data_IF_549753141072
#
_entry.id   IF_549753141072
#
_cell.length_a   1.000
_cell.length_b   1.000
_cell.length_c   1.000
_cell.angle_alpha   90.00
_cell.angle_beta   90.00
_cell.angle_gamma   90.00
#
_symmetry.space_group_name_H-M   'P 1'
#
loop_
_entity.id
_entity.type
_entity.pdbx_description
1 polymer ?
#
# COMPACT_ATOMS: atom_id res chain seq x y z
N UNK A 1 -32.06 -17.43 -43.60
CA UNK A 1 -30.83 -16.58 -42.77
C UNK A 1 -30.72 -16.36 -41.59
N UNK A 2 -30.21 -17.58 -40.83
CA UNK A 2 -29.67 -17.22 -39.60
C UNK A 2 -28.56 -16.22 -39.27
N UNK A 3 -29.11 -15.35 -38.58
CA UNK A 3 -28.27 -14.25 -37.90
C UNK A 3 -27.02 -14.94 -36.65
N UNK A 4 -25.73 -14.31 -37.39
CA UNK A 4 -24.67 -15.04 -36.09
C UNK A 4 -24.84 -14.12 -34.57
N UNK A 5 -25.00 -15.65 -33.90
CA UNK A 5 -24.96 -15.44 -32.32
C UNK A 5 -23.73 -15.81 -31.72
N UNK A 6 -22.34 -14.86 -32.31
CA UNK A 6 -21.07 -15.22 -31.49
C UNK A 6 -20.65 -13.65 -31.19
N UNK A 7 -20.55 -13.22 -30.14
CA UNK A 7 -19.65 -11.85 -29.89
C UNK A 7 -19.90 -11.93 -28.33
N UNK A 8 -19.87 -13.05 -27.85
CA UNK A 8 -19.98 -12.55 -25.97
C UNK A 8 -18.57 -13.02 -25.94
N UNK A 9 -17.41 -12.19 -25.96
CA UNK A 9 -16.25 -12.07 -26.06
C UNK A 9 -16.07 -12.88 -24.52
N UNK A 10 -15.13 -13.73 -24.06
CA UNK A 10 -14.86 -13.68 -23.21
C UNK A 10 -14.11 -13.47 -22.10
N UNK A 11 -14.54 -12.44 -21.03
CA UNK A 11 -13.90 -11.51 -20.40
C UNK A 11 -12.78 -12.26 -19.26
N UNK A 12 -11.60 -13.08 -20.03
CA UNK A 12 -10.68 -13.00 -19.03
C UNK A 12 -10.58 -12.84 -17.97
N UNK A 13 -10.79 -13.37 -16.59
CA UNK A 13 -10.74 -12.73 -15.45
C UNK A 13 -9.47 -12.92 -15.14
N UNK A 14 -8.97 -11.12 -15.32
CA UNK A 14 -7.80 -10.80 -15.25
C UNK A 14 -7.19 -10.47 -13.40
N UNK A 15 -6.16 -11.62 -13.22
CA UNK A 15 -5.48 -11.88 -11.64
C UNK A 15 -5.52 -10.77 -10.98
N UNK A 16 -6.28 -10.11 -9.72
CA UNK A 16 -5.29 -9.11 -8.95
C UNK A 16 -4.79 -9.50 -7.97
N UNK A 17 -3.63 -8.80 -7.95
CA UNK A 17 -2.32 -8.87 -7.28
C UNK A 17 -2.81 -7.91 -5.72
N UNK A 18 -2.52 -8.76 -4.56
CA UNK A 18 -2.24 -7.91 -3.38
C UNK A 18 -1.37 -6.83 -3.53
N UNK A 19 -1.62 -5.84 -2.81
CA UNK A 19 -0.19 -5.03 -2.39
C UNK A 19 -0.18 -3.99 -1.34
N UNK A 20 1.02 -3.88 -0.39
CA UNK A 20 0.81 -2.86 0.37
C UNK A 20 1.69 -1.65 -0.27
N UNK A 21 1.11 -0.89 0.68
CA UNK A 21 1.87 0.99 0.17
C UNK A 21 1.64 1.69 1.64
N UNK A 22 2.74 2.17 1.67
CA UNK A 22 3.00 3.29 3.24
C UNK A 22 3.37 5.01 2.13
N UNK A 23 2.06 5.65 3.07
CA UNK A 23 2.53 7.10 2.76
C UNK A 23 2.95 7.46 4.18
N UNK A 24 4.03 7.84 4.42
CA UNK A 24 4.96 8.48 5.00
C UNK A 24 4.80 9.78 5.31
N UNK A 25 4.83 10.15 6.75
CA UNK A 25 4.61 12.07 6.47
C UNK A 25 5.74 12.30 7.33
N UNK A 26 6.76 13.82 6.66
CA UNK A 26 7.73 13.70 7.84
C UNK A 26 7.20 15.12 8.72
N UNK A 27 6.95 15.64 9.73
CA UNK A 27 6.67 16.35 10.61
C UNK A 27 7.76 17.00 11.23
N UNK A 28 8.80 16.83 10.91
CA UNK A 28 10.59 17.44 11.22
C UNK A 28 10.59 18.91 10.72
N UNK A 29 9.67 19.21 9.46
CA UNK A 29 10.14 20.64 9.09
C UNK A 29 8.23 21.53 9.10
N UNK A 30 8.07 22.48 9.24
CA UNK A 30 7.20 23.63 9.96
C UNK A 30 6.33 23.24 9.10
N UNK A 31 6.08 22.86 7.89
CA UNK A 31 5.44 22.09 6.96
C UNK A 31 5.39 20.68 6.65
N UNK A 32 4.34 19.86 7.12
CA UNK A 32 4.20 18.61 6.76
C UNK A 32 4.50 18.19 5.33
N UNK A 33 5.60 16.86 5.36
CA UNK A 33 5.62 16.39 3.87
C UNK A 33 5.57 14.98 3.68
N UNK A 34 5.14 14.71 2.29
CA UNK A 34 4.98 13.26 1.96
C UNK A 34 6.24 12.93 1.09
N UNK A 35 6.47 11.17 1.02
CA UNK A 35 7.37 10.66 0.67
C UNK A 35 6.90 10.32 -0.97
N UNK A 36 7.11 10.79 -1.86
CA UNK A 36 6.89 9.78 -3.50
C UNK A 36 8.09 10.13 -4.15
N UNK A 37 7.76 8.81 -4.98
CA UNK A 37 8.74 8.32 -6.05
C UNK A 37 8.13 8.15 -7.21
N UNK A 38 9.33 8.85 -8.11
CA UNK A 38 8.66 8.84 -9.70
C UNK A 38 9.08 7.79 -10.22
N UNK A 39 8.04 6.71 -10.90
CA UNK A 39 8.34 5.72 -11.41
C UNK A 39 9.43 5.84 -12.91
N UNK A 40 9.99 4.84 -13.49
CA UNK A 40 10.93 4.33 -14.39
C UNK A 40 9.55 4.96 -15.57
N UNK A 41 10.18 5.77 -16.51
CA UNK A 41 9.39 5.56 -17.85
C UNK A 41 8.85 3.97 -18.79
N UNK A 42 9.56 2.95 -18.47
CA UNK A 42 10.12 1.80 -18.73
C UNK A 42 9.16 0.72 -17.78
N UNK A 43 8.63 1.13 -17.04
CA UNK A 43 7.69 0.37 -15.70
C UNK A 43 6.44 0.00 -16.70
N UNK A 44 6.10 -1.59 -16.71
CA UNK A 44 4.66 -1.46 -17.39
C UNK A 44 3.86 -0.46 -16.67
N UNK A 45 3.54 -0.48 -15.35
CA UNK A 45 2.63 -0.01 -14.38
C UNK A 45 2.77 1.13 -14.11
N UNK A 46 2.13 2.22 -14.66
CA UNK A 46 1.98 3.35 -13.98
C UNK A 46 3.60 4.47 -14.55
N UNK A 47 3.92 4.11 -16.03
CA UNK A 47 4.97 4.93 -16.11
C UNK A 47 5.15 6.01 -16.02
N UNK A 48 6.37 6.79 -15.31
CA UNK A 48 6.66 8.26 -15.30
C UNK A 48 5.74 8.94 -14.40
N UNK A 49 4.77 8.30 -13.78
CA UNK A 49 3.69 8.62 -12.59
C UNK A 49 5.11 8.93 -11.11
N UNK A 50 4.40 9.94 -10.34
CA UNK A 50 4.66 10.16 -9.33
C UNK A 50 3.87 9.01 -8.15
N UNK A 51 4.70 8.53 -7.18
CA UNK A 51 3.39 7.36 -6.49
C UNK A 51 4.02 7.46 -5.07
N UNK A 52 2.85 6.76 -4.13
CA UNK A 52 3.67 6.50 -2.71
C UNK A 52 4.54 5.13 -2.71
N UNK A 53 5.63 5.02 -1.95
CA UNK A 53 6.52 3.74 -1.90
C UNK A 53 5.57 2.30 -1.32
N UNK A 54 5.97 1.36 -2.19
CA UNK A 54 4.84 0.35 -2.28
C UNK A 54 4.87 -0.62 -3.19
N UNK A 55 4.50 -1.93 -2.92
CA UNK A 55 4.57 -2.48 -4.21
C UNK A 55 3.44 -3.97 -3.64
N UNK A 56 3.56 -5.06 -4.52
CA UNK A 56 3.30 -6.25 -4.73
C UNK A 56 3.40 -7.27 -3.30
N UNK A 57 2.67 -7.88 -2.74
CA UNK A 57 2.38 -9.24 -1.96
C UNK A 57 3.44 -10.04 -2.42
N UNK A 58 4.29 -10.48 -1.53
CA UNK A 58 5.10 -11.91 -1.80
C UNK A 58 4.76 -12.74 -1.06
N UNK A 59 5.01 -14.08 -0.96
CA UNK A 59 4.61 -14.95 -0.38
C UNK A 59 5.76 -15.37 0.81
N UNK A 60 6.66 -14.55 0.65
CA UNK A 60 7.90 -14.53 1.74
C UNK A 60 7.74 -13.46 3.11
N UNK A 61 6.57 -12.59 2.52
CA UNK A 61 5.89 -11.69 3.73
C UNK A 61 5.44 -12.17 4.54
N UNK A 62 4.67 -13.61 4.57
CA UNK A 62 4.01 -14.23 5.40
C UNK A 62 5.43 -15.02 6.15
N UNK A 63 6.24 -15.41 6.05
CA UNK A 63 6.92 -16.04 6.95
C UNK A 63 7.77 -15.18 7.56
N UNK A 64 7.38 -14.16 7.61
CA UNK A 64 8.10 -12.95 8.62
C UNK A 64 7.23 -12.48 9.29
N UNK A 65 7.92 -12.49 10.84
CA UNK A 65 7.61 -11.74 11.52
C UNK A 65 7.64 -10.49 12.01
N UNK A 66 7.46 -9.51 12.21
CA UNK A 66 7.08 -8.02 12.50
C UNK A 66 7.27 -8.23 14.25
N UNK A 67 8.45 -7.49 15.28
CA UNK A 67 8.77 -7.39 16.03
C UNK A 67 7.73 -6.92 17.28
N UNK A 68 6.09 -6.12 16.49
CA UNK A 68 5.20 -5.65 17.21
C UNK A 68 3.97 -5.87 16.24
N UNK A 69 2.38 -5.50 16.44
CA UNK A 69 1.20 -5.77 15.79
C UNK A 69 0.53 -4.04 15.50
N UNK A 70 -0.04 -4.74 14.47
CA UNK A 70 -1.22 -3.44 13.75
C UNK A 70 -2.00 -3.22 15.38
N UNK A 71 -2.30 -1.86 15.15
CA UNK A 71 -3.86 -1.54 16.09
C UNK A 71 -5.10 -2.67 15.81
N UNK A 72 -6.09 -3.01 16.50
CA UNK A 72 -7.10 -4.30 16.67
C UNK A 72 -7.91 -3.64 15.82
N UNK A 73 -7.93 -2.15 15.54
CA UNK A 73 -8.86 -1.94 14.75
C UNK A 73 -8.44 -1.83 12.48
N UNK A 74 -7.28 -1.27 12.82
CA UNK A 74 -6.86 -1.56 11.44
C UNK A 74 -6.60 -2.92 10.90
N UNK A 75 -6.24 -3.81 11.79
CA UNK A 75 -5.96 -5.29 11.81
C UNK A 75 -7.81 -5.59 11.16
N UNK A 76 -8.64 -5.38 12.02
CA UNK A 76 -10.26 -5.44 11.64
C UNK A 76 -10.25 -5.02 10.62
N UNK A 77 -10.02 -4.00 9.54
CA UNK A 77 -10.65 -3.22 8.64
C UNK A 77 -9.83 -4.19 7.63
N UNK A 78 -8.49 -4.51 7.48
CA UNK A 78 -7.50 -5.10 6.48
C UNK A 78 -8.40 -6.63 6.49
N UNK A 79 -9.08 -7.37 7.49
CA UNK A 79 -9.96 -8.44 7.28
C UNK A 79 -10.69 -8.15 6.68
N UNK A 80 -11.84 -6.72 6.39
CA UNK A 80 -12.76 -6.86 5.25
C UNK A 80 -12.65 -7.06 4.29
N UNK A 81 -13.73 -8.36 3.79
CA UNK A 81 -13.98 -8.48 2.24
C UNK A 81 -12.40 -9.02 1.80
N UNK A 82 -11.74 -9.65 2.54
CA UNK A 82 -10.82 -11.06 2.00
C UNK A 82 -10.98 -12.10 1.64
N UNK A 83 -10.69 -12.65 0.58
CA UNK A 83 -11.12 -14.00 0.33
C UNK A 83 -10.93 -14.78 1.22
N UNK A 84 -12.07 -16.33 1.25
CA UNK A 84 -11.94 -16.89 2.29
C UNK A 84 -10.80 -17.98 2.47
N UNK A 85 -9.46 -17.86 1.70
CA UNK A 85 -8.54 -18.39 2.27
C UNK A 85 -7.27 -17.54 3.24
N UNK A 86 -7.70 -16.47 3.18
CA UNK A 86 -6.98 -15.79 4.19
C UNK A 86 -7.13 -15.55 5.36
N UNK A 87 -5.89 -15.90 6.01
CA UNK A 87 -6.00 -15.54 7.28
C UNK A 87 -5.42 -14.02 8.08
N UNK A 88 -5.70 -13.87 9.33
CA UNK A 88 -5.32 -13.01 10.11
C UNK A 88 -3.52 -12.78 9.56
N UNK A 89 -2.75 -13.92 9.44
CA UNK A 89 -1.45 -13.49 8.75
C UNK A 89 -1.06 -12.65 7.65
N UNK A 90 -2.14 -13.00 7.02
CA UNK A 90 -2.06 -12.49 5.80
C UNK A 90 -2.33 -10.23 5.58
N UNK A 91 -2.69 -9.97 6.70
CA UNK A 91 -3.26 -8.90 6.97
C UNK A 91 -1.83 -8.08 7.73
N UNK A 92 -1.34 -8.70 8.36
CA UNK A 92 -0.17 -8.18 9.05
C UNK A 92 0.96 -8.62 7.70
N UNK A 93 1.02 -9.44 7.26
CA UNK A 93 1.52 -9.65 5.80
C UNK A 93 2.02 -8.81 5.08
N UNK A 94 0.47 -8.08 4.81
CA UNK A 94 0.48 -6.80 3.51
C UNK A 94 1.04 -5.73 4.19
N UNK A 95 1.38 -5.49 5.48
CA UNK A 95 2.06 -4.51 5.99
C UNK A 95 3.13 -4.54 6.16
N UNK A 96 4.05 -5.98 6.37
CA UNK A 96 5.15 -5.98 5.92
C UNK A 96 5.41 -6.00 4.10
N UNK A 97 4.60 -6.19 3.46
CA UNK A 97 4.94 -5.71 2.22
C UNK A 97 5.02 -4.55 1.93
N UNK A 98 4.13 -3.61 2.91
CA UNK A 98 4.58 -2.32 3.11
C UNK A 98 6.05 -1.70 3.54
N UNK A 99 6.16 -2.64 4.56
CA UNK A 99 7.82 -1.89 4.84
C UNK A 99 8.88 -2.38 3.84
N UNK A 100 8.82 -3.90 3.19
CA UNK A 100 10.17 -4.27 2.81
C UNK A 100 10.14 -3.58 0.98
N UNK A 101 9.14 -2.93 0.46
CA UNK A 101 8.70 -2.65 -0.94
C UNK A 101 9.47 -0.61 -0.47
N UNK A 102 8.92 -0.25 0.73
CA UNK A 102 9.86 1.05 1.11
C UNK A 102 11.01 0.87 1.00
N UNK A 103 11.30 -0.27 1.76
CA UNK A 103 13.04 -0.53 2.05
C UNK A 103 14.28 -0.75 0.58
N UNK A 104 13.32 -1.35 -0.37
CA UNK A 104 13.61 -1.68 -1.69
C UNK A 104 13.85 -0.78 -2.55
N UNK A 105 12.74 0.55 -2.46
CA UNK A 105 12.51 1.16 -3.32
C UNK A 105 13.03 2.56 -3.30
N UNK A 106 13.32 2.78 -1.35
CA UNK A 106 14.12 3.83 -1.34
C UNK A 106 15.31 4.16 -0.51
N UNK A 107 15.62 2.65 0.35
CA UNK A 107 16.73 2.58 1.53
C UNK A 107 16.25 2.84 2.79
N UNK A 108 15.02 3.51 2.93
CA UNK A 108 14.65 3.35 3.94
C UNK A 108 14.23 2.04 4.74
N UNK A 109 14.64 2.54 6.06
CA UNK A 109 14.50 0.98 7.16
C UNK A 109 13.34 1.42 7.91
N UNK A 110 12.17 1.02 8.10
CA UNK A 110 11.06 1.01 8.97
C UNK A 110 11.03 -0.44 9.99
N UNK A 111 12.10 0.06 10.94
CA UNK A 111 12.06 -1.71 12.05
C UNK A 111 12.88 -1.06 13.19
N UNK A 112 13.28 -2.24 13.98
CA UNK A 112 13.73 -1.61 15.06
C UNK A 112 15.51 -2.66 14.93
N UNK A 113 16.41 -2.32 15.88
CA UNK A 113 17.32 -3.15 15.84
C UNK A 113 17.26 -4.17 16.36
N UNK A 114 17.83 -5.91 15.71
CA UNK A 114 17.66 -7.11 15.96
C UNK A 114 17.71 -8.00 15.35
N UNK A 115 17.59 -9.35 15.48
CA UNK A 115 18.40 -10.20 14.37
C UNK A 115 16.58 -10.76 14.04
N UNK A 116 16.40 -10.94 12.78
CA UNK A 116 15.36 -11.89 12.23
C UNK A 116 15.13 -13.23 12.53
N UNK A 117 14.05 -13.38 13.06
CA UNK A 117 13.89 -15.53 13.05
C UNK A 117 14.56 -15.91 11.79
N UNK A 118 15.38 -16.85 11.69
CA UNK A 118 15.70 -17.78 11.09
C UNK A 118 14.59 -19.04 10.44
N UNK A 119 14.36 -19.55 9.00
CA UNK A 119 15.33 -19.37 8.11
C UNK A 119 14.80 -17.56 7.95
N UNK A 120 15.42 -16.61 7.33
CA UNK A 120 15.05 -15.43 6.83
C UNK A 120 14.59 -16.05 4.59
N UNK A 121 13.37 -15.19 4.54
CA UNK A 121 13.03 -15.70 2.94
C UNK A 121 13.99 -15.03 2.33
N UNK A 122 13.88 -15.17 1.08
CA UNK A 122 15.06 -14.44 0.35
C UNK A 122 14.73 -13.17 -0.13
N UNK A 123 13.32 -12.85 -0.15
CA UNK A 123 12.85 -11.66 -0.17
C UNK A 123 13.65 -10.20 0.85
N UNK A 124 13.53 -11.24 1.71
CA UNK A 124 14.11 -10.51 3.43
C UNK A 124 15.71 -10.15 3.23
N UNK A 125 16.16 -11.07 2.85
CA UNK A 125 17.41 -10.62 3.21
C UNK A 125 18.68 -9.96 3.06
N UNK A 126 18.23 -9.09 2.14
CA UNK A 126 18.57 -7.52 1.89
C UNK A 126 18.63 -6.58 3.71
N UNK A 127 17.42 -6.70 4.01
CA UNK A 127 17.01 -6.10 5.05
C UNK A 127 17.63 -6.70 6.39
N UNK A 128 17.64 -8.12 6.45
CA UNK A 128 17.71 -8.56 7.58
C UNK A 128 19.42 -8.17 7.82
N UNK A 129 20.43 -8.33 7.07
CA UNK A 129 21.86 -8.22 6.56
C UNK A 129 21.74 -7.06 7.43
N UNK A 130 21.31 -5.64 7.39
CA UNK A 130 20.89 -4.58 8.09
C UNK A 130 21.13 -4.72 9.80
N UNK A 131 20.49 -5.86 10.05
CA UNK A 131 20.21 -6.10 11.67
C UNK A 131 19.47 -5.53 12.20
N UNK A 132 18.38 -5.25 11.15
CA UNK A 132 16.58 -4.70 11.70
C UNK A 132 15.90 -5.81 11.74
N UNK A 133 14.84 -5.58 12.22
CA UNK A 133 13.32 -6.39 12.34
C UNK A 133 12.21 -5.42 12.26
N UNK A 134 11.49 -6.12 11.38
CA UNK A 134 10.29 -4.70 10.61
C UNK A 134 9.42 -4.49 11.82
N UNK A 135 8.64 -3.36 11.68
CA UNK A 135 7.95 -2.83 12.74
C UNK A 135 6.48 -1.85 12.30
N UNK A 136 5.65 -2.37 12.77
CA UNK A 136 4.12 -1.88 12.07
C UNK A 136 3.29 -1.34 12.98
N UNK A 137 2.91 -1.74 14.38
CA UNK A 137 2.78 -1.06 15.46
C UNK A 137 2.03 0.59 14.64
N UNK A 138 3.03 1.45 14.25
CA UNK A 138 2.43 2.85 13.52
C UNK A 138 1.68 2.58 13.15
N UNK A 139 1.53 2.25 11.79
CA UNK A 139 0.70 1.60 10.73
C UNK A 139 -0.72 1.84 10.66
N UNK A 140 -1.73 2.98 9.99
CA UNK A 140 -3.21 3.15 10.23
C UNK A 140 -3.32 2.69 8.68
N UNK A 141 -3.96 1.99 8.73
CA UNK A 141 -4.89 1.99 7.10
C UNK A 141 -5.91 3.04 6.92
N UNK A 142 -5.44 3.85 5.99
CA UNK A 142 -5.99 4.67 5.55
C UNK A 142 -6.80 4.76 4.06
N UNK A 143 -6.72 3.90 3.52
CA UNK A 143 -7.71 3.75 1.96
C UNK A 143 -7.44 2.07 1.55
N UNK A 144 -8.24 1.24 0.90
CA UNK A 144 -8.01 0.03 -0.23
C UNK A 144 -8.79 0.79 -1.53
N UNK A 145 -7.48 0.25 -2.26
CA UNK A 145 -8.05 0.02 -3.64
C UNK A 145 -8.12 -0.60 -4.74
N UNK A 146 -8.97 -1.08 -5.28
CA UNK A 146 -8.60 -2.27 -6.37
C UNK A 146 -9.01 -1.01 -8.17
N UNK A 147 -7.86 -1.73 -8.53
CA UNK A 147 -7.71 -1.26 -9.69
C UNK A 147 -8.44 -1.69 -10.82
N UNK A 148 -9.14 -0.92 -11.70
CA UNK A 148 -9.91 -1.24 -12.14
C UNK A 148 -10.04 -2.26 -13.16
N UNK A 149 -10.65 -3.07 -14.20
CA UNK A 149 -10.47 -3.62 -15.24
C UNK A 149 -10.16 -3.06 -16.39
N UNK A 150 -9.10 -3.99 -17.37
CA UNK A 150 -8.68 -3.33 -18.74
C UNK A 150 -7.07 -2.43 -18.18
N UNK A 151 -6.96 -2.50 -17.42
CA UNK A 151 -5.43 -2.42 -16.60
C UNK A 151 -4.66 -3.25 -17.39
N UNK A 152 -3.18 -2.89 -17.51
CA UNK A 152 -1.89 -4.26 -17.88
C UNK A 152 -1.50 -4.80 -16.43
N UNK A 153 -2.01 -4.24 -15.77
CA UNK A 153 -1.88 -4.82 -14.27
C UNK A 153 -3.35 -4.86 -13.20
N UNK A 154 -3.46 -5.37 -12.65
CA UNK A 154 -4.42 -5.20 -11.92
C UNK A 154 -4.04 -5.51 -10.21
N UNK A 155 -4.64 -4.82 -8.95
CA UNK A 155 -3.71 -4.55 -7.50
C UNK A 155 -5.30 -4.36 -6.60
N UNK A 156 -5.39 -5.08 -5.61
CA UNK A 156 -5.94 -4.77 -4.52
C UNK A 156 -5.41 -4.10 -3.33
N UNK A 157 -4.83 -2.89 -3.37
CA UNK A 157 -3.92 -2.02 -2.63
C UNK A 157 -4.69 -1.69 -1.07
N UNK A 158 -3.71 -1.76 -0.40
CA UNK A 158 -3.37 -1.26 0.96
C UNK A 158 -3.16 -0.13 1.44
N UNK A 159 -3.36 1.37 1.75
CA UNK A 159 -2.99 2.40 2.26
C UNK A 159 -2.88 2.45 2.96
N UNK A 160 -1.71 2.40 3.85
CA UNK A 160 -1.00 2.45 5.46
C UNK A 160 -0.54 3.71 5.92
N UNK A 161 -0.77 4.63 6.68
CA UNK A 161 0.05 6.54 6.86
C UNK A 161 0.86 5.89 8.01
N UNK A 162 1.84 6.36 8.14
CA UNK A 162 2.74 6.78 9.23
C UNK A 162 3.23 7.60 9.41
N UNK A 163 3.59 8.06 10.54
CA UNK A 163 4.91 9.19 10.76
C UNK A 163 6.66 8.87 10.07
N UNK A 164 6.83 9.62 9.49
CA UNK A 164 8.51 9.36 9.64
C UNK A 164 9.08 9.27 10.38
N UNK A 165 9.07 9.28 11.37
CA UNK A 165 10.04 9.27 12.94
C UNK A 165 9.98 7.73 13.09
N UNK A 166 9.07 6.78 11.94
CA UNK A 166 9.29 5.19 11.93
C UNK A 166 10.23 4.74 11.69
N UNK A 167 11.51 5.58 10.06
CA UNK A 167 12.46 5.34 9.66
C UNK A 167 13.60 5.40 10.74
N UNK A 168 14.09 4.47 10.94
CA UNK A 168 15.06 4.71 12.15
C UNK A 168 16.89 4.24 11.36
N UNK A 169 16.76 3.83 9.78
CA UNK A 169 17.67 4.13 9.81
C UNK A 169 17.49 4.17 7.61
N UNK A 170 19.05 4.64 6.77
CA UNK A 170 18.62 4.73 5.87
C UNK A 170 20.07 4.67 5.26
N UNK A 171 20.06 3.28 4.49
CA UNK A 171 20.68 2.99 3.72
C UNK A 171 21.69 3.39 2.67
N UNK A 172 21.05 4.60 1.83
CA UNK A 172 21.28 5.07 0.76
C UNK A 172 21.40 4.94 -0.58
N UNK A 173 20.86 2.84 -0.35
CA UNK A 173 20.76 2.57 -2.12
C UNK A 173 19.31 2.10 -1.66
N UNK A 174 18.83 1.72 -3.04
CA UNK A 174 17.75 1.39 -3.86
C UNK A 174 18.14 0.12 -4.84
N UNK A 175 16.50 -0.02 -5.40
CA UNK A 175 16.58 -0.85 -6.57
C UNK A 175 16.78 -0.06 -7.47
N UNK A 176 16.63 0.92 -7.87
CA UNK A 176 16.48 2.21 -8.92
C UNK A 176 14.95 2.10 -9.28
N UNK A 177 13.72 1.54 -8.68
CA UNK A 177 12.75 1.22 -9.61
C UNK A 177 12.27 2.75 -9.84
N UNK A 178 12.32 3.78 -8.53
CA UNK A 178 12.03 4.98 -8.97
C UNK A 178 13.58 6.38 -9.44
N UNK A 179 13.21 6.77 -10.27
CA UNK A 179 14.51 7.66 -11.24
C UNK A 179 14.54 9.27 -10.21
N UNK A 180 13.46 9.33 -9.50
CA UNK A 180 13.43 10.39 -8.90
C UNK A 180 12.70 10.44 -7.14
N UNK A 181 13.49 10.29 -6.05
CA UNK A 181 12.28 10.76 -4.57
C UNK A 181 12.65 12.12 -4.19
N UNK A 182 11.02 12.30 -3.45
CA UNK A 182 11.25 13.78 -2.29
C UNK A 182 10.09 13.74 -1.62
N UNK A 183 10.72 14.58 -0.61
CA UNK A 183 9.14 14.72 0.24
C UNK A 183 8.59 16.23 -0.06
N UNK A 184 7.58 15.98 -0.31
CA UNK A 184 6.94 17.43 -0.93
C UNK A 184 5.68 17.40 0.27
N UNK A 185 5.82 18.86 0.52
CA UNK A 185 4.08 19.60 1.18
C UNK A 185 3.35 19.11 0.76
N UNK A 186 1.80 18.96 1.20
CA UNK A 186 0.53 18.57 1.04
C UNK A 186 0.52 19.20 -0.55
N UNK A 187 0.43 20.62 -0.69
CA UNK A 187 0.57 21.63 -1.88
C UNK A 187 1.19 21.39 -3.04
N UNK A 188 2.33 20.94 -2.54
CA UNK A 188 2.92 20.24 -3.84
C UNK A 188 2.82 19.21 -4.43
N UNK A 189 2.69 18.03 -3.13
CA UNK A 189 2.39 16.81 -3.93
C UNK A 189 1.03 16.79 -5.01
N UNK A 190 -0.11 17.94 -4.72
CA UNK A 190 -0.74 17.97 -5.72
C UNK A 190 -0.81 18.50 -6.82
N UNK A 191 0.43 19.54 -6.89
CA UNK A 191 1.16 19.57 -8.15
C UNK A 191 1.52 18.33 -9.16
N UNK A 192 2.16 17.00 -8.38
CA UNK A 192 2.61 16.67 -8.98
C UNK A 192 1.97 15.79 -10.30
N UNK A 193 2.52 15.19 -11.06
CA UNK A 193 1.53 14.21 -12.14
C UNK A 193 1.35 12.55 -11.51
N UNK A 194 0.03 12.63 -10.67
CA UNK A 194 -0.10 11.70 -9.76
C UNK A 194 -1.31 11.21 -10.34
N UNK A 195 -1.52 9.84 -10.90
CA UNK A 195 -2.64 8.71 -11.22
C UNK A 195 -3.80 9.35 -10.30
N UNK A 196 -5.36 9.13 -11.13
CA UNK A 196 -6.24 9.66 -10.43
C UNK A 196 -6.37 9.21 -8.96
N UNK A 197 -6.29 7.67 -8.84
CA UNK A 197 -6.53 6.95 -7.61
C UNK A 197 -5.41 8.04 -6.43
N UNK A 198 -4.17 8.14 -6.70
CA UNK A 198 -3.68 8.20 -5.74
C UNK A 198 -4.17 9.90 -5.42
N UNK A 199 -4.37 10.52 -6.28
CA UNK A 199 -4.74 11.67 -5.97
C UNK A 199 -5.82 11.66 -4.99
N UNK A 200 -7.22 10.78 -4.90
CA UNK A 200 -7.89 10.77 -3.86
C UNK A 200 -7.34 10.17 -2.84
N UNK A 201 -6.52 9.01 -2.74
CA UNK A 201 -5.90 8.72 -1.47
C UNK A 201 -4.72 9.71 -0.79
N UNK A 202 -4.40 10.57 -1.88
CA UNK A 202 -3.93 11.98 -0.87
C UNK A 202 -4.61 12.43 0.02
N UNK A 203 -5.72 13.24 -0.50
CA UNK A 203 -6.62 13.53 0.12
C UNK A 203 -7.13 12.80 1.22
N UNK A 204 -7.37 11.82 1.45
CA UNK A 204 -7.88 10.80 2.18
C UNK A 204 -6.88 11.05 3.37
N UNK A 205 -5.46 10.41 2.94
CA UNK A 205 -4.44 10.57 3.69
C UNK A 205 -4.35 11.75 4.54
N UNK A 206 -4.22 13.08 3.78
CA UNK A 206 -4.07 14.83 4.57
C UNK A 206 -5.37 14.58 5.62
N UNK A 207 -6.40 13.86 5.06
CA UNK A 207 -7.57 14.00 5.95
C UNK A 207 -7.38 13.05 7.36
N UNK A 208 -6.65 11.99 7.53
CA UNK A 208 -6.31 11.11 8.31
C UNK A 208 -5.70 11.52 9.20
N UNK A 209 -4.99 12.11 8.63
CA UNK A 209 -3.31 13.32 9.20
C UNK A 209 -4.05 14.57 10.57
N UNK A 210 -4.49 15.16 9.62
CA UNK A 210 -5.56 16.31 9.84
C UNK A 210 -6.74 15.82 11.33
N UNK A 211 -7.24 15.01 10.99
CA UNK A 211 -8.34 14.88 11.67
C UNK A 211 -8.76 12.93 12.12
N UNK A 212 -7.40 12.43 12.87
CA UNK A 212 -7.38 11.36 12.87
C UNK A 212 -8.74 10.69 13.50
N UNK A 213 -9.13 11.61 14.57
CA UNK A 213 -10.39 11.03 15.53
C UNK A 213 -11.70 10.71 14.61
N UNK A 214 -11.79 11.54 13.52
CA UNK A 214 -12.77 11.49 12.62
C UNK A 214 -12.84 10.26 11.66
N UNK A 215 -11.15 10.32 11.06
CA UNK A 215 -11.27 8.90 9.93
C UNK A 215 -11.45 7.50 10.49
N UNK A 216 -11.08 7.02 12.22
CA UNK A 216 -11.25 6.53 12.96
C UNK A 216 -12.86 6.01 13.14
N UNK A 217 -13.71 7.14 13.27
CA UNK A 217 -15.16 7.07 13.30
C UNK A 217 -15.82 7.03 11.96
N UNK A 218 -15.35 6.98 10.94
CA UNK A 218 -16.07 7.18 9.80
C UNK A 218 -16.08 5.91 8.92
N UNK A 219 -14.73 5.29 9.22
CA UNK A 219 -14.39 3.95 8.47
C UNK A 219 -13.12 4.54 7.52
N UNK A 220 -12.83 3.03 6.81
CA UNK A 220 -11.37 3.38 5.56
C UNK A 220 -12.53 3.50 4.24
N UNK A 221 -12.03 4.30 4.20
CA UNK A 221 -12.33 4.39 2.32
C UNK A 221 -11.78 3.28 1.40
N UNK A 222 -12.63 2.69 0.55
CA UNK A 222 -12.64 1.50 -0.03
C UNK A 222 -13.20 1.94 -1.37
N UNK A 223 -11.88 2.13 -2.96
CA UNK A 223 -12.04 2.18 -3.99
C UNK A 223 -12.46 0.93 -4.87
N UNK A 224 -13.20 0.83 -5.53
CA UNK A 224 -13.41 0.01 -6.76
C UNK A 224 -13.96 -0.45 -7.75
N UNK A 225 -14.40 -1.06 -9.04
CA UNK A 225 -15.08 -0.49 -10.13
C UNK A 225 -16.17 -1.50 -9.80
N UNK A 226 -17.78 -1.45 -10.10
CA UNK A 226 -18.76 -2.24 -9.85
C UNK A 226 -19.03 -2.09 -11.60
N UNK A 227 -19.38 -3.08 -12.17
CA UNK A 227 -19.85 -2.86 -13.30
C UNK A 227 -19.39 -1.81 -13.92
N UNK A 228 -19.71 -0.99 -14.91
CA UNK A 228 -19.26 0.39 -15.39
C UNK A 228 -18.93 1.47 -14.34
N UNK A 229 -19.84 1.27 -12.66
CA UNK A 229 -19.63 2.25 -11.89
C UNK A 229 -18.76 2.46 -11.17
N UNK A 230 -17.80 3.50 -10.84
CA UNK A 230 -16.59 4.17 -9.77
C UNK A 230 -17.35 3.93 -8.50
N UNK A 231 -17.03 2.65 -7.44
CA UNK A 231 -17.58 3.17 -6.42
C UNK A 231 -16.76 3.72 -5.33
N UNK A 232 -17.09 4.56 -4.17
CA UNK A 232 -16.36 4.66 -2.78
C UNK A 232 -17.18 3.92 -1.57
N UNK A 233 -16.78 3.18 -1.04
CA UNK A 233 -17.74 2.78 0.21
C UNK A 233 -16.56 3.27 1.23
N UNK A 234 -17.23 2.65 2.45
CA UNK A 234 -16.64 2.99 3.69
C UNK A 234 -16.39 1.39 4.42
N UNK A 235 -15.29 1.41 4.40
CA UNK A 235 -15.21 -0.27 5.32
C UNK A 235 -15.10 0.31 7.14
N UNK A 236 -16.45 -0.21 7.53
CA UNK A 236 -16.63 0.17 8.89
C UNK A 236 -15.83 -0.77 9.86
N UNK A 237 -15.47 -0.90 10.91
CA UNK A 237 -14.96 -1.49 11.73
C UNK A 237 -15.28 -2.71 12.16
N UNK A 238 -16.39 -3.11 12.08
CA UNK A 238 -17.42 -4.10 12.04
C UNK A 238 -18.18 -4.89 10.88
N UNK A 239 -17.84 -4.62 10.12
CA UNK A 239 -18.72 -4.88 9.15
C UNK A 239 -17.61 -5.71 8.40
N UNK A 240 -18.22 -7.17 7.70
CA UNK A 240 -18.05 -8.29 7.28
C UNK A 240 -18.86 -8.29 6.07
N UNK A 241 -17.94 -7.86 4.67
CA UNK A 241 -18.59 -7.72 3.18
C UNK A 241 -18.37 -8.85 2.60
N UNK A 242 -18.76 -9.14 1.66
CA UNK A 242 -18.73 -9.87 0.39
C UNK A 242 -17.62 -9.40 -0.07
N UNK A 243 -16.34 -10.13 -0.71
CA UNK A 243 -15.49 -9.52 -1.69
C UNK A 243 -16.15 -9.15 -3.13
N UNK A 244 -15.58 -7.85 -3.29
CA UNK A 244 -16.93 -7.36 -5.04
C UNK A 244 -16.34 -8.34 -6.14
#
# INVERSE_FOLDING_TARGET
MAANSEDAASVETQIIFDAGVVILIDCTQPLPRILFGRRRPDNVFLPDKWVFPGGRFDADDLAVSACDALEPKDHAALMYAMPAAWTSAHATALALTAVREVFEETGLVIGVPGLMGAPVPEAWCPFAALGYRPAISSFRLVARAITPPGRTRRYDTRFFLADARVITFDCGQDDGEFTEKGWFTFDACRALDLPYITRLILEDAVQAFESPQRTAKNGVPFYYQDGMAYRRDLIAPKARGPYP
#
